data_IF_978944998398
#
_entry.id   IF_978944998398
#
_cell.length_a   1.000
_cell.length_b   1.000
_cell.length_c   1.000
_cell.angle_alpha   90.00
_cell.angle_beta   90.00
_cell.angle_gamma   90.00
#
_symmetry.space_group_name_H-M   'P 1'
#
loop_
_entity.id
_entity.type
_entity.pdbx_description
1 polymer ?
#
# COMPACT_ATOMS: atom_id res chain seq x y z
N UNK A 1 5.28 -30.50 -22.40
CA UNK A 1 6.12 -29.51 -22.42
C UNK A 1 7.35 -29.24 -22.74
N UNK A 2 7.68 -28.41 -23.99
CA UNK A 2 8.93 -28.45 -24.51
C UNK A 2 9.61 -27.20 -23.09
N UNK A 3 10.59 -27.73 -22.83
CA UNK A 3 11.92 -27.10 -21.97
C UNK A 3 11.73 -25.74 -21.71
N UNK A 4 11.59 -25.00 -22.95
CA UNK A 4 11.27 -23.77 -23.16
C UNK A 4 10.06 -22.63 -22.55
N UNK A 5 8.81 -23.75 -23.00
CA UNK A 5 7.25 -23.28 -22.50
C UNK A 5 7.63 -23.45 -20.86
N UNK A 6 7.92 -24.27 -20.82
CA UNK A 6 8.25 -24.68 -18.77
C UNK A 6 9.25 -23.25 -18.57
N UNK A 7 9.78 -23.46 -18.92
CA UNK A 7 10.84 -21.90 -18.33
C UNK A 7 9.73 -20.68 -18.68
N UNK A 8 9.13 -20.03 -19.87
CA UNK A 8 8.55 -19.37 -19.87
C UNK A 8 7.07 -19.22 -18.69
N UNK A 9 6.70 -20.58 -18.81
CA UNK A 9 5.86 -20.06 -17.76
C UNK A 9 5.98 -19.74 -16.32
N UNK A 10 7.16 -20.65 -15.74
CA UNK A 10 7.39 -20.65 -14.07
C UNK A 10 7.89 -19.17 -14.37
N UNK A 11 8.75 -18.52 -15.33
CA UNK A 11 9.23 -16.84 -15.49
C UNK A 11 7.59 -15.95 -14.66
N UNK A 12 6.82 -16.06 -15.98
CA UNK A 12 5.60 -15.64 -16.27
C UNK A 12 4.67 -15.41 -14.65
N UNK A 13 4.60 -16.98 -13.76
CA UNK A 13 4.32 -17.22 -12.86
C UNK A 13 4.69 -16.43 -11.07
N UNK A 14 6.41 -16.62 -11.16
CA UNK A 14 6.93 -15.97 -10.52
C UNK A 14 6.78 -14.12 -10.72
N UNK A 15 6.59 -13.69 -11.68
CA UNK A 15 6.26 -11.98 -11.76
C UNK A 15 4.51 -12.00 -11.30
N UNK A 16 3.43 -12.56 -11.70
CA UNK A 16 2.04 -12.26 -10.75
C UNK A 16 2.58 -13.07 -9.63
N UNK A 17 3.01 -14.11 -9.10
CA UNK A 17 2.82 -13.82 -7.67
C UNK A 17 3.90 -12.71 -7.00
N UNK A 18 4.60 -12.34 -7.39
CA UNK A 18 5.29 -10.69 -7.24
C UNK A 18 4.66 -9.95 -7.16
N UNK A 19 4.00 -9.08 -8.16
CA UNK A 19 2.84 -8.36 -8.15
C UNK A 19 1.92 -8.38 -7.67
N UNK A 20 1.38 -9.65 -7.96
CA UNK A 20 0.45 -10.11 -6.54
C UNK A 20 0.39 -9.72 -5.21
N UNK A 21 1.29 -10.73 -4.65
CA UNK A 21 1.77 -10.19 -3.04
C UNK A 21 2.25 -8.36 -2.95
N UNK A 22 2.66 -7.91 -3.88
CA UNK A 22 2.99 -6.35 -3.57
C UNK A 22 1.64 -5.55 -3.26
N UNK A 23 0.87 -6.29 -4.63
CA UNK A 23 -0.37 -5.51 -4.24
C UNK A 23 -1.68 -5.72 -3.17
N UNK A 24 -1.22 -6.85 -2.98
CA UNK A 24 -2.12 -7.28 -1.60
C UNK A 24 -1.50 -6.66 -0.52
N UNK A 25 -0.06 -6.85 -0.36
CA UNK A 25 0.51 -6.13 0.92
C UNK A 25 0.10 -4.41 0.90
N UNK A 26 -0.40 -4.16 -0.06
CA UNK A 26 -0.60 -2.77 -0.34
C UNK A 26 -2.42 -2.13 -0.38
N UNK A 27 -3.08 -3.36 -0.49
CA UNK A 27 -4.34 -3.14 -0.20
C UNK A 27 -4.78 -3.41 1.44
N UNK A 28 -4.11 -4.39 1.75
CA UNK A 28 -4.11 -5.57 3.17
C UNK A 28 -3.35 -4.86 4.66
N UNK A 29 -2.73 -3.58 4.02
CA UNK A 29 -1.88 -3.31 5.97
C UNK A 29 -3.40 -3.04 6.67
N UNK A 30 -3.69 -4.16 7.51
CA UNK A 30 -4.45 -3.59 8.53
C UNK A 30 -3.76 -2.54 9.78
N UNK A 31 -4.52 -1.47 9.74
CA UNK A 31 -3.36 -0.16 10.04
C UNK A 31 -2.67 0.45 9.75
N UNK A 32 -2.69 2.00 9.24
CA UNK A 32 -1.47 3.42 9.01
C UNK A 32 -0.93 2.96 7.19
N UNK A 33 -1.01 3.71 6.71
CA UNK A 33 0.05 4.71 6.11
C UNK A 33 0.98 4.07 5.62
N UNK A 34 1.91 3.45 5.15
CA UNK A 34 2.88 3.22 4.86
C UNK A 34 3.94 4.22 5.31
N UNK A 35 4.81 3.82 6.46
CA UNK A 35 5.96 4.56 6.56
C UNK A 35 5.80 6.05 6.68
N UNK A 36 5.60 6.90 6.29
CA UNK A 36 5.82 8.06 5.99
C UNK A 36 4.48 9.37 5.31
N UNK A 37 3.50 8.45 4.88
CA UNK A 37 2.15 9.09 4.30
C UNK A 37 1.38 9.67 5.70
N UNK A 38 1.56 10.80 5.77
CA UNK A 38 0.65 12.16 6.25
C UNK A 38 -1.25 11.93 5.27
N UNK A 39 -1.20 10.73 5.03
CA UNK A 39 -2.74 10.54 4.85
C UNK A 39 -3.83 10.19 5.51
N UNK A 40 -4.46 11.59 6.02
CA UNK A 40 -5.66 12.44 6.63
C UNK A 40 -5.16 13.12 7.94
N UNK A 41 -5.20 14.32 7.49
CA UNK A 41 -5.18 15.19 8.68
C UNK A 41 -6.63 14.61 9.32
N UNK A 42 -6.47 14.64 10.72
CA UNK A 42 -7.58 14.11 11.57
C UNK A 42 -7.41 15.17 12.47
N UNK A 43 -8.98 16.22 12.23
CA UNK A 43 -9.34 17.47 12.41
C UNK A 43 -10.19 17.08 13.55
N UNK A 44 -10.26 15.73 14.17
CA UNK A 44 -11.43 15.12 14.95
C UNK A 44 -10.94 15.61 16.61
N UNK A 45 -9.94 16.59 17.02
CA UNK A 45 -9.35 16.88 18.40
C UNK A 45 -8.53 18.08 18.16
N UNK A 46 -9.04 18.59 17.10
CA UNK A 46 -8.88 20.54 16.85
C UNK A 46 -9.67 21.09 17.93
N UNK A 47 -9.83 21.63 19.15
CA UNK A 47 -10.55 22.48 19.00
C UNK A 47 -10.14 24.34 18.29
N UNK A 48 -11.00 24.74 18.17
CA UNK A 48 -11.40 25.99 17.41
C UNK A 48 -10.12 26.57 18.55
N UNK A 49 -9.15 27.20 18.11
CA UNK A 49 -8.53 28.11 18.75
C UNK A 49 -9.00 29.59 19.18
N UNK A 50 -9.87 29.34 19.68
CA UNK A 50 -10.48 31.11 20.74
C UNK A 50 -9.39 32.04 20.08
N UNK A 51 -9.70 32.83 19.70
CA UNK A 51 -9.13 33.96 18.70
C UNK A 51 -9.36 34.72 20.33
N UNK A 52 -7.87 34.90 20.82
CA UNK A 52 -6.73 35.66 21.44
C UNK A 52 -6.84 36.61 21.22
N UNK A 53 -7.41 37.61 20.73
CA UNK A 53 -7.36 39.01 21.31
C UNK A 53 -6.01 39.83 21.11
N UNK A 54 -5.83 40.52 19.92
CA UNK A 54 -5.64 41.93 19.96
C UNK A 54 -6.19 42.56 19.02
#
# INVERSE_FOLDING_TARGET
>A
MNMQTIIVILLFAGAVFYLGRMMYKSLTTKKACGGNCKCGVDFSGIEPAKTAKR
#
